data_IF_113409318323
#
_entry.id   IF_113409318323
#
_cell.length_a   1.000
_cell.length_b   1.000
_cell.length_c   1.000
_cell.angle_alpha   90.00
_cell.angle_beta   90.00
_cell.angle_gamma   90.00
#
_symmetry.space_group_name_H-M   'P 1'
#
loop_
_entity.id
_entity.type
_entity.pdbx_description
1 polymer ?
#
# COMPACT_ATOMS: atom_id res chain seq x y z
N UNK A 1 8.72 -27.49 72.30
CA UNK A 1 8.82 -26.03 72.85
C UNK A 1 8.89 -24.97 71.78
N UNK A 2 7.48 -24.55 71.10
CA UNK A 2 7.42 -23.47 70.34
C UNK A 2 7.76 -22.52 70.38
N UNK A 3 8.92 -21.69 70.39
CA UNK A 3 9.34 -20.47 70.55
C UNK A 3 8.70 -19.71 70.11
N UNK A 4 7.42 -18.55 70.34
CA UNK A 4 6.67 -18.03 70.49
C UNK A 4 7.67 -16.75 69.78
N UNK A 5 7.01 -15.93 68.24
CA UNK A 5 7.83 -15.38 67.79
C UNK A 5 7.87 -13.44 68.05
N UNK A 6 8.97 -13.34 68.85
CA UNK A 6 8.77 -11.82 68.74
C UNK A 6 8.01 -10.77 68.46
N UNK A 7 8.09 -9.65 68.84
CA UNK A 7 7.23 -8.61 67.92
C UNK A 7 7.90 -8.16 67.32
N UNK A 8 9.43 -7.70 66.94
CA UNK A 8 9.45 -7.00 66.14
C UNK A 8 9.95 -8.01 64.84
N UNK A 9 9.64 -9.38 64.82
CA UNK A 9 9.82 -10.18 63.60
C UNK A 9 8.44 -10.45 62.90
N UNK A 10 7.41 -9.72 64.01
CA UNK A 10 5.98 -9.74 63.18
C UNK A 10 5.54 -8.37 62.83
N UNK A 11 6.21 -7.20 63.01
CA UNK A 11 6.35 -6.32 62.36
C UNK A 11 7.28 -5.90 61.25
N UNK A 12 8.20 -6.57 60.97
CA UNK A 12 9.02 -6.63 60.18
C UNK A 12 8.52 -7.77 58.85
N UNK A 13 7.30 -8.57 59.08
CA UNK A 13 7.15 -9.56 58.03
C UNK A 13 6.14 -8.54 57.58
N UNK A 14 5.17 -8.48 58.55
CA UNK A 14 4.05 -7.40 58.13
C UNK A 14 4.21 -6.05 57.65
N UNK A 15 5.17 -5.37 57.44
CA UNK A 15 6.05 -4.30 56.46
C UNK A 15 6.39 -4.98 55.77
N UNK A 16 7.15 -5.94 55.41
CA UNK A 16 7.33 -6.73 53.97
C UNK A 16 6.18 -7.12 53.48
N UNK A 17 5.43 -7.81 53.71
CA UNK A 17 4.34 -7.88 53.12
C UNK A 17 3.24 -6.73 52.37
N UNK A 18 3.58 -5.54 53.17
CA UNK A 18 2.38 -4.40 52.61
C UNK A 18 3.29 -3.81 51.65
N UNK A 19 4.81 -3.81 51.69
CA UNK A 19 5.79 -2.95 50.85
C UNK A 19 5.60 -4.38 49.15
N UNK A 20 5.30 -5.46 49.54
CA UNK A 20 5.14 -6.53 48.16
C UNK A 20 3.67 -6.02 47.67
N UNK A 21 2.90 -6.66 48.83
CA UNK A 21 1.18 -5.78 48.37
C UNK A 21 1.37 -4.73 47.44
N UNK A 22 1.73 -3.49 47.82
CA UNK A 22 1.99 -2.37 47.04
C UNK A 22 2.73 -2.26 46.26
N UNK A 23 4.02 -2.75 45.67
CA UNK A 23 4.81 -2.73 44.74
C UNK A 23 3.79 -4.02 43.52
N UNK A 24 3.03 -4.97 43.76
CA UNK A 24 1.51 -5.76 43.15
C UNK A 24 1.23 -4.67 42.77
N UNK A 25 0.59 -3.98 43.71
CA UNK A 25 -0.75 -3.35 43.07
C UNK A 25 -0.39 -1.91 42.28
N UNK A 26 0.24 -1.07 42.47
CA UNK A 26 0.79 -0.07 41.84
C UNK A 26 1.34 -0.80 40.35
N UNK A 27 2.28 -1.81 40.33
CA UNK A 27 2.49 -2.35 38.72
C UNK A 27 1.31 -2.53 38.01
N UNK A 28 0.39 -3.18 38.71
CA UNK A 28 -1.36 -4.05 38.10
C UNK A 28 -1.30 -2.20 37.71
N UNK A 29 -1.53 -1.19 38.41
CA UNK A 29 -2.46 0.31 38.62
C UNK A 29 -1.87 0.41 37.25
N UNK A 30 -0.15 0.16 36.84
CA UNK A 30 0.19 1.66 35.73
C UNK A 30 0.25 0.22 34.81
N UNK A 31 -0.05 -1.01 34.66
CA UNK A 31 0.13 -2.03 33.84
C UNK A 31 -1.25 -1.69 32.95
N UNK A 32 -2.60 -1.41 33.92
CA UNK A 32 -3.55 -1.23 33.60
C UNK A 32 -3.87 0.51 33.01
N UNK A 33 -2.82 1.28 33.11
CA UNK A 33 -3.18 2.64 32.80
C UNK A 33 -2.62 2.49 31.61
N UNK A 34 -1.41 2.20 31.21
CA UNK A 34 -0.22 1.90 29.89
C UNK A 34 -1.27 1.40 28.97
N UNK A 35 -1.54 -0.10 29.22
CA UNK A 35 -2.09 -0.77 28.25
C UNK A 35 -3.19 -0.04 26.98
N UNK A 36 -4.43 0.40 27.44
CA UNK A 36 -4.90 1.31 26.44
C UNK A 36 -4.34 2.09 25.52
N UNK A 37 -3.25 2.91 26.02
CA UNK A 37 -2.73 3.70 25.11
C UNK A 37 -1.81 3.02 24.64
N UNK A 38 -1.57 2.03 24.81
CA UNK A 38 -0.48 0.52 23.47
C UNK A 38 -1.43 0.03 22.61
N UNK A 39 -2.69 -0.12 22.92
CA UNK A 39 -3.45 -0.99 22.24
C UNK A 39 -4.16 0.16 21.38
N UNK A 40 -3.98 1.23 21.58
CA UNK A 40 -4.35 2.62 20.77
C UNK A 40 -3.71 2.86 19.78
N UNK A 41 -2.22 2.36 19.11
CA UNK A 41 -1.34 2.24 18.45
C UNK A 41 -1.26 1.53 18.03
N UNK A 42 -2.40 0.57 17.89
CA UNK A 42 -2.44 -0.81 17.14
C UNK A 42 -3.53 -0.06 15.77
N UNK A 43 -3.26 -1.11 14.30
CA UNK A 43 -4.37 -1.07 13.20
C UNK A 43 -5.83 -1.03 13.52
N UNK A 44 -6.53 -0.09 13.85
CA UNK A 44 -7.93 -0.09 13.88
C UNK A 44 -8.71 -1.37 12.57
N UNK A 45 -10.00 -1.88 12.95
CA UNK A 45 -10.62 -2.21 12.43
C UNK A 45 -11.08 -1.71 10.79
N UNK A 46 -10.94 -0.79 10.36
CA UNK A 46 -10.95 -0.13 9.60
C UNK A 46 -9.58 -0.06 8.49
N UNK A 47 -8.62 0.22 9.38
CA UNK A 47 -7.15 -0.14 8.44
C UNK A 47 -6.88 -1.31 7.81
N UNK A 48 -7.12 -2.46 8.94
CA UNK A 48 -7.50 -3.87 8.76
C UNK A 48 -8.32 -4.36 7.22
N UNK A 49 -9.48 -3.77 6.96
CA UNK A 49 -10.04 -3.88 6.53
C UNK A 49 -9.73 -2.95 5.06
N UNK A 50 -9.35 -1.85 4.87
CA UNK A 50 -8.48 -1.53 3.96
C UNK A 50 -7.46 -1.77 3.70
N UNK A 51 -6.94 -3.14 4.07
CA UNK A 51 -5.62 -3.46 3.60
C UNK A 51 -6.22 -4.95 3.22
N UNK A 52 -7.42 -5.20 2.89
CA UNK A 52 -7.83 -6.82 2.23
C UNK A 52 -7.50 -6.12 0.70
N UNK A 53 -7.00 -7.18 0.08
CA UNK A 53 -7.26 -7.47 -1.11
C UNK A 53 -8.83 -7.28 -1.97
N UNK A 54 -9.03 -6.42 -2.91
CA UNK A 54 -10.01 -6.06 -3.31
C UNK A 54 -10.49 -6.70 -4.99
N UNK A 55 -10.98 -7.31 -5.54
CA UNK A 55 -11.34 -7.96 -7.00
C UNK A 55 -12.17 -7.07 -7.25
N UNK A 56 -11.81 -7.01 -8.83
CA UNK A 56 -12.17 -6.08 -9.44
C UNK A 56 -12.44 -6.53 -11.01
N UNK A 57 -13.77 -6.59 -11.61
CA UNK A 57 -14.12 -7.09 -13.04
C UNK A 57 -14.00 -5.98 -13.94
N UNK A 58 -13.35 -6.20 -15.25
CA UNK A 58 -12.38 -5.84 -15.86
C UNK A 58 -13.61 -6.18 -17.31
N UNK A 59 -14.16 -7.21 -17.18
CA UNK A 59 -15.45 -7.60 -18.17
C UNK A 59 -16.28 -6.12 -18.77
N UNK A 60 -16.40 -6.06 -20.01
CA UNK A 60 -17.17 -4.78 -20.72
C UNK A 60 -15.92 -3.20 -20.36
N UNK A 61 -14.87 -3.30 -20.64
CA UNK A 61 -13.91 -3.08 -20.23
C UNK A 61 -13.60 -2.11 -21.88
N UNK A 62 -13.74 -1.40 -22.73
CA UNK A 62 -13.11 -1.08 -24.27
C UNK A 62 -11.82 -0.78 -23.79
N UNK A 63 -11.29 -1.10 -24.75
CA UNK A 63 -9.62 -0.74 -25.31
C UNK A 63 -9.98 0.70 -25.16
N UNK A 64 -8.64 1.21 -24.51
CA UNK A 64 -8.46 2.80 -24.47
C UNK A 64 -9.43 3.32 -23.20
N UNK A 65 -10.52 2.80 -22.23
CA UNK A 65 -10.27 2.71 -21.10
C UNK A 65 -9.84 2.87 -19.91
N UNK A 66 -10.35 3.31 -18.90
CA UNK A 66 -9.46 3.17 -17.59
C UNK A 66 -10.72 3.32 -16.76
N UNK A 67 -10.38 2.24 -15.66
CA UNK A 67 -11.33 2.00 -14.63
C UNK A 67 -10.17 2.65 -13.14
N UNK A 68 -11.42 2.84 -12.28
CA UNK A 68 -10.35 3.55 -11.47
C UNK A 68 -11.12 2.81 -10.37
N UNK A 69 -10.08 2.35 -9.00
CA UNK A 69 -10.54 1.94 -7.79
C UNK A 69 -9.76 2.23 -6.59
N UNK A 70 -10.21 2.79 -5.21
CA UNK A 70 -9.40 3.03 -4.38
C UNK A 70 -8.96 1.86 -3.54
N UNK A 71 -7.42 1.58 -3.38
CA UNK A 71 -7.57 0.84 -2.23
C UNK A 71 -6.26 0.87 -1.76
N UNK A 72 -6.49 0.72 -0.04
CA UNK A 72 -5.38 1.16 0.84
C UNK A 72 -5.17 3.02 1.16
N UNK A 73 -6.46 3.69 0.10
CA UNK A 73 -6.63 4.88 0.21
C UNK A 73 -5.98 6.05 -0.73
N UNK A 74 -4.89 4.56 -1.25
CA UNK A 74 -4.31 5.09 -2.83
C UNK A 74 -5.18 4.96 -4.31
N UNK A 75 -5.42 5.69 -5.10
CA UNK A 75 -6.18 5.53 -6.08
C UNK A 75 -5.20 4.33 -7.22
N UNK A 76 -5.75 3.57 -7.25
CA UNK A 76 -5.33 2.20 -8.60
C UNK A 76 -6.29 2.60 -10.23
N UNK A 77 -5.15 3.04 -11.05
CA UNK A 77 -5.74 3.23 -12.67
C UNK A 77 -5.66 2.05 -13.24
N UNK A 78 -6.43 1.35 -13.89
CA UNK A 78 -6.42 -0.11 -14.46
C UNK A 78 -6.63 0.05 -15.99
N UNK A 79 -6.06 0.56 -16.93
CA UNK A 79 -5.71 0.60 -18.28
C UNK A 79 -5.79 -0.56 -18.88
N UNK A 80 -6.99 -0.16 -19.82
CA UNK A 80 -7.06 -1.16 -20.97
C UNK A 80 -6.73 -0.65 -22.45
N UNK A 81 -4.82 -1.10 -22.38
CA UNK A 81 -4.62 -0.96 -23.37
C UNK A 81 -5.06 -1.10 -24.68
N UNK A 82 -4.88 0.12 -25.93
CA UNK A 82 -5.38 -0.53 -27.54
C UNK A 82 -3.78 -1.03 -27.91
N UNK A 83 -4.01 -1.60 -28.90
CA UNK A 83 -2.60 -2.26 -29.45
C UNK A 83 -1.60 -1.33 -29.93
N UNK A 84 -2.53 0.13 -30.36
CA UNK A 84 -1.28 0.80 -30.97
C UNK A 84 -0.34 1.25 -29.43
N UNK A 85 -1.43 1.32 -28.42
CA UNK A 85 -0.28 1.98 -27.01
C UNK A 85 0.88 1.02 -26.29
N UNK A 86 0.38 -0.50 -26.80
CA UNK A 86 0.90 -1.70 -26.54
C UNK A 86 2.53 -1.73 -27.68
N UNK A 87 2.25 -1.44 -28.69
CA UNK A 87 3.14 -1.01 -29.89
C UNK A 87 4.44 0.37 -29.68
N UNK A 88 3.53 1.63 -29.31
CA UNK A 88 4.63 2.35 -28.26
C UNK A 88 4.97 2.16 -27.37
N UNK A 89 4.47 1.56 -26.32
CA UNK A 89 5.57 1.04 -25.58
C UNK A 89 6.44 0.42 -25.34
N UNK A 90 6.36 -0.54 -26.42
CA UNK A 90 7.35 -1.74 -27.00
C UNK A 90 8.56 -1.04 -27.73
N UNK A 91 8.19 0.08 -28.24
CA UNK A 91 9.30 0.79 -29.24
C UNK A 91 9.85 1.54 -28.32
N UNK A 92 9.58 2.28 -27.30
CA UNK A 92 9.95 3.04 -26.40
C UNK A 92 10.91 2.45 -25.54
N UNK A 93 11.01 1.28 -25.46
CA UNK A 93 12.25 0.29 -24.76
C UNK A 93 13.85 0.52 -24.96
N UNK A 94 13.51 0.74 -26.81
CA UNK A 94 14.73 0.96 -27.13
C UNK A 94 15.35 2.45 -26.97
N UNK A 95 14.49 3.40 -26.29
CA UNK A 95 14.36 4.61 -25.91
C UNK A 95 15.49 5.43 -24.61
N UNK A 96 16.20 6.31 -24.62
CA UNK A 96 17.04 6.57 -23.45
C UNK A 96 16.08 7.35 -22.74
N UNK A 97 15.08 6.50 -21.74
CA UNK A 97 14.15 6.94 -21.01
C UNK A 97 14.91 7.50 -19.09
N UNK A 98 14.22 8.24 -18.98
CA UNK A 98 14.57 8.82 -17.32
C UNK A 98 14.94 7.92 -15.97
N UNK A 99 13.60 7.03 -16.43
CA UNK A 99 13.64 5.96 -15.22
C UNK A 99 13.68 4.65 -16.54
N UNK A 100 15.05 4.12 -16.94
CA UNK A 100 14.48 2.68 -17.54
C UNK A 100 14.08 1.38 -17.03
N UNK A 101 13.14 1.13 -17.71
CA UNK A 101 12.14 -0.30 -17.56
C UNK A 101 11.88 -0.81 -18.61
N UNK A 102 11.42 -1.95 -18.65
CA UNK A 102 11.08 -2.89 -19.89
C UNK A 102 9.50 -2.50 -19.63
N UNK A 103 9.07 -2.35 -21.16
CA UNK A 103 6.93 -2.75 -21.08
C UNK A 103 6.77 -3.74 -20.83
N UNK A 104 7.66 -5.11 -20.81
CA UNK A 104 7.20 -6.07 -19.78
C UNK A 104 7.24 -6.95 -18.85
N UNK A 105 7.81 -5.55 -17.89
CA UNK A 105 8.38 -5.75 -16.71
C UNK A 105 7.19 -4.69 -15.77
N UNK A 106 6.45 -3.92 -16.40
CA UNK A 106 5.41 -3.48 -16.36
C UNK A 106 3.72 -3.77 -16.25
N UNK A 107 4.28 -4.67 -16.48
CA UNK A 107 2.52 -5.59 -16.96
C UNK A 107 3.02 -7.18 -17.14
N UNK A 108 1.32 -7.77 -16.93
CA UNK A 108 1.50 -9.23 -16.61
C UNK A 108 1.89 -9.88 -18.48
N UNK A 109 2.38 -11.00 -18.33
CA UNK A 109 3.27 -10.91 -20.30
C UNK A 109 2.05 -11.89 -20.65
N UNK A 110 1.01 -12.51 -20.16
CA UNK A 110 -0.10 -13.19 -20.51
C UNK A 110 -1.33 -12.43 -20.60
N UNK A 111 -1.81 -10.67 -20.42
CA UNK A 111 -2.42 -9.94 -20.52
C UNK A 111 -2.00 -8.13 -20.83
N UNK A 112 -0.67 -8.14 -21.73
CA UNK A 112 -0.02 -6.89 -21.81
C UNK A 112 -1.44 -5.92 -22.63
N UNK A 113 -2.55 -6.05 -22.48
CA UNK A 113 -3.44 -4.62 -22.32
C UNK A 113 -4.11 -4.71 -21.68
N UNK A 114 -3.40 -4.87 -19.94
CA UNK A 114 -3.96 -4.42 -18.75
C UNK A 114 -2.23 -3.65 -18.22
N UNK A 115 -3.20 -2.44 -18.16
CA UNK A 115 -1.88 -1.87 -17.10
C UNK A 115 -2.53 -1.34 -16.20
N UNK A 116 -2.09 -1.43 -14.60
CA UNK A 116 -2.52 -1.59 -13.60
C UNK A 116 -0.95 -0.74 -13.19
N UNK A 117 -1.63 0.69 -12.64
CA UNK A 117 -0.36 1.49 -11.99
C UNK A 117 -1.43 2.25 -10.93
N UNK A 118 -0.29 3.03 -9.93
CA UNK A 118 -1.04 3.86 -8.92
C UNK A 118 -1.05 5.34 -9.31
N UNK A 119 -2.38 5.87 -8.93
CA UNK A 119 -2.71 7.09 -9.67
C UNK A 119 -2.13 8.30 -9.02
N UNK A 120 -0.85 8.32 -8.81
CA UNK A 120 0.25 9.22 -7.88
C UNK A 120 1.52 9.64 -8.76
N UNK A 121 1.04 10.95 -9.17
CA UNK A 121 2.49 11.24 -9.85
C UNK A 121 3.64 11.10 -8.71
N UNK A 122 5.12 10.88 -9.13
CA UNK A 122 6.11 10.63 -8.12
C UNK A 122 6.89 12.10 -7.80
N UNK A 123 6.12 13.19 -8.04
CA UNK A 123 6.74 14.32 -8.08
C UNK A 123 6.06 14.92 -7.10
N UNK A 124 4.89 15.06 -6.76
CA UNK A 124 4.29 15.49 -5.39
C UNK A 124 2.91 14.93 -5.28
N UNK A 125 2.27 13.85 -6.06
CA UNK A 125 1.24 13.19 -5.09
C UNK A 125 -0.12 13.04 -6.29
N UNK A 126 -0.11 14.25 -7.01
CA UNK A 126 -1.09 14.79 -7.92
C UNK A 126 -1.62 13.35 -8.79
N UNK A 127 -2.71 13.49 -9.01
CA UNK A 127 -3.52 12.54 -10.08
C UNK A 127 -2.94 12.53 -11.65
N UNK A 128 -2.74 12.31 -12.49
CA UNK A 128 -2.57 11.78 -13.61
C UNK A 128 -3.37 11.86 -14.59
N UNK A 129 -3.49 12.68 -15.61
CA UNK A 129 -4.83 12.28 -16.84
C UNK A 129 -4.08 11.78 -17.80
N UNK A 130 -5.29 10.75 -18.81
CA UNK A 130 -4.77 10.53 -19.81
C UNK A 130 -4.64 11.73 -20.90
N UNK A 131 -3.05 11.77 -21.28
CA UNK A 131 -2.30 12.83 -22.25
C UNK A 131 -3.73 12.89 -23.41
N UNK A 132 -3.90 13.90 -23.88
CA UNK A 132 -5.11 14.28 -25.14
C UNK A 132 -4.38 14.17 -26.08
N UNK A 133 -3.52 13.93 -26.19
CA UNK A 133 -2.54 12.76 -27.43
C UNK A 133 -2.55 11.84 -27.70
N UNK A 134 -3.15 11.15 -26.56
CA UNK A 134 -3.59 9.51 -27.00
C UNK A 134 -2.32 9.30 -26.39
N UNK A 135 -0.90 9.56 -25.88
CA UNK A 135 0.08 8.59 -25.80
C UNK A 135 0.60 8.81 -24.43
N UNK A 136 -0.10 8.43 -23.30
CA UNK A 136 0.31 8.16 -22.11
C UNK A 136 -0.62 9.13 -20.76
N UNK A 137 -0.09 9.57 -20.13
CA UNK A 137 -0.20 10.51 -19.38
C UNK A 137 0.28 12.04 -19.00
N UNK A 138 -0.74 12.65 -18.46
CA UNK A 138 0.18 13.48 -18.24
C UNK A 138 -0.03 14.18 -16.58
N UNK A 139 0.58 15.10 -16.12
CA UNK A 139 0.34 15.08 -14.74
C UNK A 139 0.25 17.13 -14.98
N UNK A 140 -1.27 17.06 -14.00
CA UNK A 140 -1.73 18.37 -14.20
C UNK A 140 -1.07 19.53 -13.38
N UNK A 141 -0.70 19.33 -12.41
CA UNK A 141 -0.39 20.18 -11.33
C UNK A 141 1.49 20.66 -11.87
N UNK A 142 2.14 20.11 -12.83
CA UNK A 142 3.52 20.55 -13.24
C UNK A 142 4.03 20.16 -13.93
N UNK A 143 3.25 19.45 -14.93
CA UNK A 143 3.33 18.84 -16.28
C UNK A 143 4.10 17.51 -16.77
N UNK A 144 4.61 16.89 -15.21
CA UNK A 144 5.18 15.68 -16.04
C UNK A 144 4.32 14.53 -16.50
N UNK A 145 5.34 14.34 -17.59
CA UNK A 145 4.76 13.32 -18.64
C UNK A 145 5.02 11.57 -18.53
N UNK A 146 4.48 10.84 -19.12
CA UNK A 146 4.73 9.58 -18.92
C UNK A 146 3.87 8.75 -20.34
N UNK A 147 4.67 7.50 -20.62
CA UNK A 147 4.39 6.91 -21.61
C UNK A 147 3.01 5.87 -21.95
N UNK A 148 2.58 5.54 -22.43
CA UNK A 148 1.52 4.13 -22.41
C UNK A 148 2.20 3.27 -21.26
N UNK A 149 3.12 3.26 -21.03
CA UNK A 149 3.50 2.23 -19.81
C UNK A 149 3.22 2.84 -18.58
N UNK A 150 3.33 4.08 -18.43
CA UNK A 150 3.30 4.88 -17.32
C UNK A 150 4.83 4.96 -16.70
N UNK A 151 5.91 4.88 -18.00
CA UNK A 151 6.93 5.65 -17.55
C UNK A 151 7.48 6.89 -17.90
N UNK A 152 8.57 7.16 -16.86
CA UNK A 152 8.51 9.39 -17.15
C UNK A 152 9.07 9.42 -18.29
N UNK A 153 8.56 10.45 -19.48
CA UNK A 153 9.26 11.15 -20.15
C UNK A 153 9.74 11.98 -20.19
N UNK A 154 8.89 12.98 -19.51
CA UNK A 154 9.26 14.58 -19.18
C UNK A 154 9.20 14.84 -17.54
N UNK A 155 10.14 15.12 -16.87
CA UNK A 155 9.92 15.60 -15.59
C UNK A 155 9.03 16.52 -15.43
N UNK A 156 8.74 17.02 -13.74
CA UNK A 156 9.95 17.19 -12.79
C UNK A 156 10.30 15.81 -12.35
N UNK A 157 8.82 14.75 -12.90
CA UNK A 157 8.96 13.54 -11.91
C UNK A 157 10.33 12.48 -12.22
N UNK A 158 10.84 12.26 -11.49
CA UNK A 158 12.02 11.46 -11.53
C UNK A 158 11.66 9.76 -11.92
N UNK A 159 10.79 9.38 -11.42
CA UNK A 159 10.52 7.87 -11.30
C UNK A 159 9.38 7.69 -12.29
N UNK A 160 8.68 6.54 -12.22
CA UNK A 160 7.91 6.12 -12.98
C UNK A 160 6.92 5.74 -12.23
N UNK A 161 5.50 5.97 -12.93
CA UNK A 161 4.26 5.79 -12.20
C UNK A 161 4.33 4.57 -11.54
N UNK A 162 4.33 4.08 -10.19
CA UNK A 162 4.13 3.04 -9.23
C UNK A 162 3.15 1.75 -9.88
N UNK A 163 3.86 0.46 -9.73
CA UNK A 163 2.67 -0.79 -10.26
C UNK A 163 1.93 -0.97 -8.59
N UNK A 164 1.54 -1.20 -8.79
CA UNK A 164 0.43 -1.88 -7.10
C UNK A 164 0.98 -4.07 -7.28
N UNK A 165 0.72 -4.50 -5.90
CA UNK A 165 0.96 -5.69 -6.01
C UNK A 165 -0.32 -5.79 -6.73
N UNK A 166 -0.56 -6.72 -7.77
CA UNK A 166 -1.89 -7.08 -8.45
C UNK A 166 -1.81 -8.87 -9.36
N UNK A 167 -2.94 -9.21 -9.33
CA UNK A 167 -2.85 -10.78 -10.15
C UNK A 167 -4.36 -10.45 -11.20
N UNK A 168 -4.02 -11.09 -12.41
CA UNK A 168 -4.72 -10.68 -12.69
C UNK A 168 -5.46 -12.70 -13.39
N UNK A 169 -6.77 -12.77 -13.35
CA UNK A 169 -7.75 -13.89 -13.69
C UNK A 169 -6.83 -14.15 -14.57
N UNK A 170 -7.05 -16.02 -15.11
CA UNK A 170 -6.44 -16.57 -15.90
C UNK A 170 -7.24 -16.37 -17.87
N UNK A 171 -8.54 -15.75 -17.71
CA UNK A 171 -9.33 -14.98 -18.63
C UNK A 171 -9.17 -13.58 -18.97
N UNK A 172 -8.14 -13.02 -17.77
CA UNK A 172 -8.02 -11.47 -17.78
C UNK A 172 -9.47 -10.91 -18.07
N UNK A 173 -9.98 -11.25 -17.37
CA UNK A 173 -11.57 -10.92 -16.98
C UNK A 173 -11.75 -9.96 -15.69
N UNK A 174 -10.98 -10.43 -14.61
CA UNK A 174 -10.69 -9.33 -13.50
C UNK A 174 -9.05 -9.25 -12.64
N UNK A 175 -8.86 -8.27 -12.09
CA UNK A 175 -7.90 -8.07 -11.58
C UNK A 175 -7.59 -8.30 -10.21
N UNK A 176 -7.16 -8.81 -9.38
CA UNK A 176 -7.19 -8.66 -7.91
C UNK A 176 -5.73 -7.65 -7.30
N UNK A 177 -6.42 -6.83 -6.59
CA UNK A 177 -5.06 -5.43 -6.14
C UNK A 177 -4.96 -5.81 -4.63
N UNK A 178 -3.35 -5.96 -4.55
CA UNK A 178 -3.39 -6.30 -2.74
C UNK A 178 -2.97 -7.78 -2.59
N UNK A 179 -2.87 -8.68 -3.66
CA UNK A 179 -2.50 -10.12 -3.17
C UNK A 179 -1.01 -9.99 -3.25
N UNK A 180 -0.71 -10.72 -2.05
CA UNK A 180 0.65 -11.01 -1.66
C UNK A 180 1.09 -12.08 -2.80
N UNK A 181 2.91 -12.02 -3.30
CA UNK A 181 2.62 -13.30 -4.35
C UNK A 181 2.57 -13.98 -3.44
N UNK A 182 2.05 -15.61 -4.00
CA UNK A 182 2.21 -16.77 -3.38
C UNK A 182 3.39 -17.47 -3.53
#
# INVERSE_FOLDING_TARGET
MDKKPDSETIQTERRDCLCKLTKFVGAAGVTAAVWPLISALGPDDKTEAENEPIDVSLAGVAAGQTVKRIWQGKLILIHHRTPQEIAAAQQADNRLLLAPQADSERVTAAHPQWLVIQGYCPHAGCVPNANPSGQGWICPCHGSEFDTSGRVTRGPATANLAIPNYTLSADGLSVRIGAKDA
#
